data_IF_380445988074
#
_entry.id   IF_380445988074
#
_cell.length_a   1.000
_cell.length_b   1.000
_cell.length_c   1.000
_cell.angle_alpha   90.00
_cell.angle_beta   90.00
_cell.angle_gamma   90.00
#
_symmetry.space_group_name_H-M   'P 1'
#
loop_
_entity.id
_entity.type
_entity.pdbx_description
1 polymer ?
#
# COMPACT_ATOMS: atom_id res chain seq x y z
N UNK A 1 28.47 -14.86 46.16
CA UNK A 1 28.91 -15.59 44.98
C UNK A 1 27.32 -15.88 44.99
N UNK A 2 27.07 -14.91 43.50
CA UNK A 2 25.63 -14.96 42.80
C UNK A 2 26.27 -15.60 41.34
N UNK A 3 25.41 -16.74 41.39
CA UNK A 3 25.85 -17.56 39.44
C UNK A 3 24.98 -16.46 38.48
N UNK A 4 25.88 -16.62 37.12
CA UNK A 4 25.17 -15.94 36.64
C UNK A 4 24.91 -17.26 35.78
N UNK A 5 23.31 -17.15 35.19
CA UNK A 5 22.57 -17.72 34.45
C UNK A 5 22.33 -17.77 32.78
N UNK A 6 23.45 -18.35 32.28
CA UNK A 6 23.85 -17.93 30.60
C UNK A 6 22.35 -18.61 30.16
N UNK A 7 21.30 -17.48 29.49
CA UNK A 7 20.54 -17.45 28.53
C UNK A 7 20.73 -18.10 27.20
N UNK A 8 20.66 -19.19 27.22
CA UNK A 8 21.05 -19.88 25.30
C UNK A 8 19.80 -19.66 24.16
N UNK A 9 19.85 -18.66 23.88
CA UNK A 9 19.41 -18.46 22.73
C UNK A 9 19.05 -20.27 21.61
N UNK A 10 18.06 -20.02 21.32
CA UNK A 10 17.27 -20.97 20.70
C UNK A 10 18.14 -20.96 19.37
N UNK A 11 18.99 -22.09 18.30
CA UNK A 11 19.66 -21.93 17.52
C UNK A 11 18.55 -22.84 16.51
N UNK A 12 18.09 -21.77 15.38
CA UNK A 12 16.79 -22.30 14.64
C UNK A 12 17.70 -23.64 13.56
N UNK A 13 17.84 -24.28 13.52
CA UNK A 13 17.94 -25.46 12.70
C UNK A 13 17.63 -25.31 11.29
N UNK A 14 18.58 -24.62 10.10
CA UNK A 14 18.33 -24.25 8.61
C UNK A 14 18.33 -25.83 8.18
N UNK A 15 17.54 -26.45 7.82
CA UNK A 15 17.44 -27.36 6.42
C UNK A 15 18.41 -27.43 5.51
N UNK A 16 19.08 -28.10 4.65
CA UNK A 16 19.36 -27.73 3.99
C UNK A 16 18.11 -28.29 2.45
N UNK A 17 17.89 -27.09 1.69
CA UNK A 17 17.11 -27.58 0.46
C UNK A 17 18.09 -27.95 -0.84
N UNK A 18 18.02 -29.36 -1.14
CA UNK A 18 18.19 -29.90 -2.62
C UNK A 18 18.55 -28.68 -3.91
N UNK A 19 19.79 -28.79 -4.08
CA UNK A 19 19.73 -27.91 -5.46
C UNK A 19 19.01 -28.70 -6.37
N UNK A 20 17.97 -28.29 -7.66
CA UNK A 20 17.42 -29.17 -8.92
C UNK A 20 18.51 -28.52 -10.10
N UNK A 21 19.04 -28.92 -11.14
CA UNK A 21 19.67 -28.35 -11.81
C UNK A 21 18.36 -28.41 -13.35
N UNK A 22 18.78 -26.96 -13.29
CA UNK A 22 18.06 -26.03 -14.75
C UNK A 22 18.33 -26.48 -15.79
N UNK A 23 17.66 -27.21 -16.90
CA UNK A 23 17.08 -27.49 -17.88
C UNK A 23 17.34 -26.34 -18.49
N UNK A 24 18.22 -25.84 -19.49
CA UNK A 24 18.33 -24.98 -20.91
C UNK A 24 17.21 -25.43 -21.55
N UNK A 25 16.32 -25.07 -21.73
CA UNK A 25 15.49 -25.10 -23.00
C UNK A 25 15.28 -23.70 -23.96
N UNK A 26 16.11 -24.31 -25.40
CA UNK A 26 16.68 -23.39 -26.29
C UNK A 26 15.57 -23.18 -26.77
N UNK A 27 14.95 -22.27 -27.73
CA UNK A 27 13.73 -21.42 -28.29
C UNK A 27 13.96 -21.36 -29.21
N UNK A 28 13.98 -22.13 -30.72
CA UNK A 28 14.03 -22.15 -31.85
C UNK A 28 13.47 -21.13 -32.22
N UNK A 29 13.87 -19.66 -33.29
CA UNK A 29 13.05 -18.75 -33.60
C UNK A 29 12.57 -19.21 -34.93
N UNK A 30 11.54 -19.23 -35.12
CA UNK A 30 11.00 -19.55 -36.62
C UNK A 30 10.85 -18.05 -37.57
N UNK A 31 11.41 -17.86 -38.17
CA UNK A 31 11.50 -16.23 -39.29
C UNK A 31 10.44 -16.83 -40.12
N UNK A 32 9.35 -16.29 -40.03
CA UNK A 32 8.47 -16.61 -41.60
C UNK A 32 8.48 -15.70 -42.48
N UNK A 33 9.39 -15.76 -43.32
CA UNK A 33 9.34 -14.89 -44.43
C UNK A 33 7.70 -14.92 -45.30
N UNK A 34 6.71 -14.77 -45.46
CA UNK A 34 5.90 -14.61 -46.72
C UNK A 34 5.66 -13.45 -47.21
N UNK A 35 6.12 -13.22 -48.63
CA UNK A 35 5.75 -12.48 -49.66
C UNK A 35 4.08 -12.21 -49.98
N UNK A 36 3.75 -11.04 -50.15
CA UNK A 36 2.41 -10.64 -51.31
C UNK A 36 1.11 -10.36 -50.78
N UNK A 37 1.03 -9.44 -50.40
CA UNK A 37 -0.30 -8.42 -50.24
C UNK A 37 -0.57 -7.39 -50.53
N UNK A 38 -1.86 -7.32 -51.90
CA UNK A 38 -2.10 -6.36 -52.65
C UNK A 38 -2.36 -5.12 -51.63
N UNK A 39 -2.73 -3.98 -51.82
CA UNK A 39 -2.79 -2.85 -51.21
C UNK A 39 -4.06 -3.09 -50.61
N UNK A 40 -4.48 -3.02 -49.42
CA UNK A 40 -5.67 -3.08 -49.08
C UNK A 40 -6.19 -1.22 -48.86
N UNK A 41 -7.44 -0.98 -49.51
CA UNK A 41 -7.99 0.27 -49.17
C UNK A 41 -7.93 0.91 -47.60
N UNK A 42 -7.51 1.88 -47.42
CA UNK A 42 -7.41 2.58 -46.42
C UNK A 42 -9.07 2.67 -45.90
N UNK A 43 -9.83 1.85 -45.08
CA UNK A 43 -10.65 2.31 -44.88
C UNK A 43 -10.74 3.17 -43.47
N UNK A 44 -11.56 4.61 -43.97
CA UNK A 44 -11.63 5.37 -43.46
C UNK A 44 -12.28 4.89 -41.68
N UNK A 45 -11.19 5.26 -40.43
CA UNK A 45 -11.63 4.64 -38.76
C UNK A 45 -12.81 5.21 -39.29
N UNK A 46 -13.96 4.20 -38.50
CA UNK A 46 -15.59 4.53 -38.26
C UNK A 46 -15.18 5.78 -36.97
N UNK A 47 -16.07 6.70 -37.04
CA UNK A 47 -15.91 7.68 -35.68
C UNK A 47 -15.90 6.34 -34.46
N UNK A 48 -15.05 6.59 -33.45
CA UNK A 48 -14.90 5.71 -32.24
C UNK A 48 -16.10 6.06 -32.02
N UNK A 49 -17.39 5.75 -31.47
CA UNK A 49 -18.51 6.04 -30.46
C UNK A 49 -18.00 5.68 -29.39
N UNK A 50 -17.51 6.73 -28.01
CA UNK A 50 -16.91 6.59 -27.01
C UNK A 50 -17.72 5.37 -26.62
N UNK A 51 -17.05 4.35 -25.98
CA UNK A 51 -17.47 3.26 -25.41
C UNK A 51 -17.49 3.70 -24.14
N UNK A 52 -18.47 3.68 -23.48
CA UNK A 52 -18.92 4.40 -21.67
C UNK A 52 -17.78 3.18 -21.47
N UNK A 53 -16.92 3.81 -20.31
CA UNK A 53 -16.00 3.40 -19.45
C UNK A 53 -16.94 2.39 -18.99
N UNK A 54 -16.86 1.23 -18.97
CA UNK A 54 -17.69 0.29 -17.64
C UNK A 54 -16.82 -1.11 -17.45
N UNK A 55 -17.53 -2.17 -16.73
CA UNK A 55 -17.10 -2.87 -15.98
C UNK A 55 -16.05 -3.56 -16.95
N UNK A 56 -16.28 -4.11 -17.73
CA UNK A 56 -15.39 -4.86 -18.78
C UNK A 56 -13.95 -4.18 -18.97
N UNK A 57 -14.22 -2.79 -19.40
CA UNK A 57 -13.29 -2.23 -19.24
C UNK A 57 -12.27 -1.95 -18.29
N UNK A 58 -12.70 -1.59 -16.73
CA UNK A 58 -12.23 -1.99 -15.82
C UNK A 58 -11.48 -3.03 -15.45
N UNK A 59 -12.16 -4.01 -15.99
CA UNK A 59 -11.54 -5.50 -15.97
C UNK A 59 -10.21 -5.70 -16.45
N UNK A 60 -10.47 -5.47 -18.26
CA UNK A 60 -9.49 -5.12 -18.87
C UNK A 60 -7.90 -3.96 -18.29
N UNK A 61 -8.17 -3.77 -17.86
CA UNK A 61 -7.65 -2.18 -16.90
C UNK A 61 -6.59 -3.15 -15.92
N UNK A 62 -7.30 -3.91 -15.17
CA UNK A 62 -6.60 -4.94 -13.78
C UNK A 62 -6.28 -6.01 -14.69
N UNK A 63 -6.61 -6.66 -15.47
CA UNK A 63 -5.56 -7.48 -16.10
C UNK A 63 -4.40 -7.17 -16.71
N UNK A 64 -4.15 -5.99 -17.68
CA UNK A 64 -3.21 -5.52 -17.89
C UNK A 64 -2.27 -5.04 -16.72
N UNK A 65 -2.73 -4.44 -15.81
CA UNK A 65 -2.05 -3.95 -14.57
C UNK A 65 -1.57 -5.38 -13.64
N UNK A 66 -2.11 -6.21 -13.49
CA UNK A 66 -1.58 -7.44 -12.93
C UNK A 66 -0.09 -7.92 -13.46
N UNK A 67 -0.17 -8.03 -14.97
CA UNK A 67 0.43 -8.47 -15.76
C UNK A 67 1.60 -7.26 -15.78
N UNK A 68 1.39 -6.26 -15.86
CA UNK A 68 2.78 -5.31 -16.09
C UNK A 68 3.31 -4.84 -14.37
N UNK A 69 2.51 -4.76 -13.58
CA UNK A 69 2.99 -4.31 -11.58
C UNK A 69 3.48 -5.53 -11.76
N UNK A 70 2.64 -6.77 -11.23
CA UNK A 70 3.73 -8.41 -11.05
C UNK A 70 4.81 -8.10 -11.72
N UNK A 71 5.20 -8.35 -13.13
CA UNK A 71 6.54 -8.10 -13.40
C UNK A 71 7.41 -7.69 -13.19
N UNK A 72 7.14 -6.55 -13.04
CA UNK A 72 8.21 -4.80 -12.75
C UNK A 72 8.37 -5.33 -10.95
N UNK A 73 7.37 -5.52 -10.15
CA UNK A 73 7.42 -6.04 -8.56
C UNK A 73 8.20 -7.41 -8.64
N UNK A 74 8.37 -8.38 -9.12
CA UNK A 74 8.98 -9.61 -9.11
C UNK A 74 11.35 -9.24 -9.78
N UNK A 75 10.88 -8.41 -10.84
CA UNK A 75 12.26 -7.76 -11.36
C UNK A 75 12.67 -6.70 -10.68
N UNK A 76 12.21 -6.05 -9.62
CA UNK A 76 12.48 -5.05 -8.91
C UNK A 76 12.34 -3.70 -9.18
N UNK A 77 11.85 -3.38 -11.32
CA UNK A 77 12.29 -2.40 -12.03
C UNK A 77 11.19 -1.19 -11.68
N UNK A 78 11.60 -0.50 -10.63
CA UNK A 78 11.33 0.87 -9.84
C UNK A 78 10.45 1.60 -11.33
N UNK A 79 11.07 1.81 -12.23
CA UNK A 79 11.12 2.41 -13.60
C UNK A 79 9.72 1.93 -14.26
N UNK A 80 9.59 0.83 -14.31
CA UNK A 80 8.42 -0.10 -15.02
C UNK A 80 7.04 0.34 -13.77
N UNK A 81 7.38 0.12 -12.41
CA UNK A 81 6.23 0.41 -11.73
C UNK A 81 5.52 1.72 -11.84
N UNK A 82 6.39 2.67 -12.01
CA UNK A 82 6.45 4.02 -11.69
C UNK A 82 5.41 4.42 -13.12
N UNK A 83 5.14 3.57 -14.65
CA UNK A 83 4.65 3.05 -15.30
C UNK A 83 3.16 3.01 -14.90
N UNK A 84 2.64 2.68 -13.85
CA UNK A 84 1.68 1.32 -13.75
C UNK A 84 1.53 2.48 -12.19
N UNK A 85 1.64 2.82 -11.69
CA UNK A 85 1.62 3.13 -10.28
C UNK A 85 1.90 4.89 -9.75
N UNK A 86 1.00 5.54 -9.37
CA UNK A 86 0.93 6.91 -8.86
C UNK A 86 0.97 6.63 -7.30
N UNK A 87 1.78 7.91 -6.29
CA UNK A 87 1.64 7.86 -4.96
C UNK A 87 -0.24 8.07 -4.48
N UNK A 88 -0.66 7.55 -3.28
CA UNK A 88 0.93 6.35 -2.44
C UNK A 88 1.41 5.29 -2.78
N UNK A 89 0.24 4.89 -3.55
CA UNK A 89 0.88 3.44 -3.85
C UNK A 89 2.04 3.15 -4.55
N UNK A 90 2.63 3.88 -5.23
CA UNK A 90 4.52 3.75 -5.95
C UNK A 90 5.36 3.55 -4.75
N UNK A 91 4.53 4.43 -3.84
CA UNK A 91 5.60 4.89 -2.76
C UNK A 91 5.79 3.50 -1.86
N UNK A 92 4.53 2.81 -1.76
CA UNK A 92 4.62 1.86 -0.88
C UNK A 92 5.31 0.72 -1.57
N UNK A 93 4.97 0.69 -3.16
CA UNK A 93 5.73 -0.88 -4.00
C UNK A 93 7.29 -0.59 -3.81
N UNK A 94 7.76 0.87 -4.09
CA UNK A 94 9.48 1.16 -4.18
C UNK A 94 9.86 0.24 -2.70
N UNK A 95 9.34 0.83 -1.71
CA UNK A 95 9.68 -0.03 -0.02
C UNK A 95 9.91 -1.16 -0.38
N UNK A 96 8.23 -1.89 -0.93
CA UNK A 96 8.35 -3.81 -0.91
C UNK A 96 9.33 -3.88 -1.70
N UNK A 97 9.43 -3.18 -3.11
CA UNK A 97 11.03 -3.91 -4.08
C UNK A 97 12.44 -4.21 -2.65
N UNK A 98 12.69 -2.41 -2.42
CA UNK A 98 14.01 -2.48 -1.56
C UNK A 98 13.79 -3.37 -0.71
N UNK A 99 13.03 -3.49 0.22
CA UNK A 99 12.86 -4.29 1.55
C UNK A 99 12.82 -6.16 0.79
N UNK A 100 12.31 -6.43 -0.05
CA UNK A 100 12.82 -7.70 -1.19
C UNK A 100 13.90 -7.52 -1.44
N UNK A 101 14.97 -6.91 -1.75
CA UNK A 101 15.96 -6.91 -2.53
C UNK A 101 16.81 -6.93 -1.39
N UNK A 102 16.88 -6.17 0.24
CA UNK A 102 17.54 -6.65 1.21
C UNK A 102 17.50 -7.38 2.00
N UNK A 103 16.62 -8.64 1.48
CA UNK A 103 16.68 -9.60 2.26
C UNK A 103 16.63 -10.53 1.35
N UNK A 104 17.37 -10.30 0.14
CA UNK A 104 17.33 -11.17 -0.80
C UNK A 104 16.76 -12.40 -1.27
N UNK A 105 15.16 -11.64 -1.65
CA UNK A 105 14.09 -12.33 -2.34
C UNK A 105 13.60 -11.79 -2.94
N UNK A 106 13.06 -12.11 -3.99
CA UNK A 106 12.23 -11.73 -5.46
C UNK A 106 10.55 -11.36 -4.34
N UNK A 107 10.01 -10.46 -5.13
CA UNK A 107 8.86 -10.50 -4.68
C UNK A 107 8.37 -11.36 -5.15
N UNK A 108 7.28 -11.51 -4.60
CA UNK A 108 6.21 -13.06 -5.29
C UNK A 108 5.02 -12.55 -6.24
N UNK A 109 5.43 -12.98 -7.62
CA UNK A 109 4.12 -12.42 -8.36
C UNK A 109 2.85 -12.58 -8.17
N UNK A 110 1.75 -11.71 -8.37
CA UNK A 110 0.63 -11.61 -8.15
C UNK A 110 -0.81 -11.57 -8.74
N UNK A 111 -1.74 -11.97 -8.65
CA UNK A 111 -2.90 -11.63 -9.56
C UNK A 111 -4.17 -11.40 -8.71
N UNK A 112 -5.11 -10.74 -9.17
CA UNK A 112 -6.70 -10.44 -8.50
C UNK A 112 -7.20 -11.27 -9.06
N UNK A 113 -8.12 -12.04 -8.66
CA UNK A 113 -8.96 -12.90 -8.86
C UNK A 113 -10.55 -12.44 -8.44
N UNK A 114 -11.48 -12.86 -9.17
CA UNK A 114 -13.13 -12.51 -8.97
C UNK A 114 -12.94 -10.99 -8.10
N UNK A 115 -12.47 -10.14 -9.13
CA UNK A 115 -12.96 -8.84 -9.05
C UNK A 115 -14.39 -8.64 -9.26
N UNK A 116 -14.52 -7.14 -8.44
CA UNK A 116 -15.80 -7.07 -8.42
C UNK A 116 -15.79 -5.24 -8.34
N UNK A 117 -16.03 -4.11 -9.39
CA UNK A 117 -15.87 -3.15 -9.60
C UNK A 117 -16.94 -2.32 -9.00
N UNK A 118 -16.45 -1.26 -8.89
CA UNK A 118 -17.17 0.47 -9.23
C UNK A 118 -16.71 1.28 -9.99
N UNK A 119 -18.03 1.49 -10.43
CA UNK A 119 -17.13 2.65 -11.99
C UNK A 119 -18.38 3.38 -12.00
N UNK A 120 -17.86 4.71 -12.16
CA UNK A 120 -18.43 5.68 -11.94
C UNK A 120 -19.43 5.73 -13.38
N UNK A 121 -20.91 5.88 -13.36
CA UNK A 121 -21.50 6.19 -14.73
C UNK A 121 -21.10 6.84 -16.19
N UNK A 122 -20.38 8.02 -16.07
CA UNK A 122 -20.17 8.71 -16.71
C UNK A 122 -18.65 9.19 -17.15
N UNK A 123 -17.59 8.94 -17.85
CA UNK A 123 -16.39 9.84 -18.23
C UNK A 123 -15.51 9.82 -16.60
N UNK A 124 -15.09 8.24 -16.29
CA UNK A 124 -14.56 8.19 -15.57
C UNK A 124 -12.91 8.60 -15.19
N UNK A 125 -12.54 9.72 -14.01
CA UNK A 125 -11.39 9.84 -14.01
C UNK A 125 -11.15 8.46 -12.61
N UNK A 126 -11.90 8.06 -12.24
CA UNK A 126 -11.17 6.81 -11.23
C UNK A 126 -12.06 5.55 -11.53
N UNK A 127 -11.85 4.46 -10.65
CA UNK A 127 -13.17 3.34 -10.20
C UNK A 127 -12.19 2.63 -9.01
N UNK A 128 -12.96 1.57 -8.71
CA UNK A 128 -12.80 1.25 -7.64
C UNK A 128 -12.96 -0.25 -8.10
N UNK A 129 -11.94 -1.43 -7.55
CA UNK A 129 -11.72 -2.48 -7.74
C UNK A 129 -11.25 -3.71 -6.08
N UNK A 130 -12.57 -4.50 -6.13
CA UNK A 130 -11.93 -5.22 -4.84
C UNK A 130 -11.80 -6.54 -5.20
N UNK A 131 -10.74 -7.38 -4.75
CA UNK A 131 -10.47 -8.62 -5.63
C UNK A 131 -9.82 -9.26 -4.60
N UNK A 132 -9.90 -10.75 -4.70
CA UNK A 132 -9.01 -11.55 -3.92
C UNK A 132 -7.51 -11.43 -4.17
N UNK A 133 -6.57 -11.46 -3.32
CA UNK A 133 -5.04 -10.96 -3.91
C UNK A 133 -4.10 -12.96 -3.88
N UNK A 134 -3.80 -13.13 -5.08
CA UNK A 134 -3.35 -14.09 -5.20
C UNK A 134 -1.80 -14.50 -5.43
N UNK A 135 -1.02 -14.58 -4.53
CA UNK A 135 0.23 -14.83 -4.67
C UNK A 135 1.08 -15.90 -4.86
N UNK A 136 1.75 -15.86 -5.80
CA UNK A 136 3.18 -17.40 -6.15
C UNK A 136 3.30 -17.76 -5.20
N UNK A 137 3.22 -18.81 -4.26
CA UNK A 137 3.63 -19.64 -3.42
C UNK A 137 3.49 -19.40 -2.08
N UNK A 138 1.96 -18.80 -1.81
CA UNK A 138 1.57 -18.38 -0.69
C UNK A 138 0.16 -18.90 -0.42
N UNK A 139 -0.27 -19.42 0.52
CA UNK A 139 -1.51 -19.89 0.77
C UNK A 139 -2.53 -18.51 1.34
N UNK A 140 -2.28 -17.88 1.70
CA UNK A 140 -3.06 -16.33 1.85
C UNK A 140 -3.44 -15.51 0.82
N UNK A 141 -4.66 -15.77 0.62
CA UNK A 141 -5.82 -14.50 -0.36
C UNK A 141 -6.09 -13.61 0.69
N UNK A 142 -5.35 -12.57 0.75
CA UNK A 142 -5.69 -11.56 1.47
C UNK A 142 -7.14 -10.81 0.41
N UNK A 143 -8.12 -10.08 0.86
CA UNK A 143 -8.65 -9.36 0.22
C UNK A 143 -8.22 -7.87 -0.28
N UNK A 144 -7.96 -7.51 -1.81
CA UNK A 144 -7.52 -6.04 -1.55
C UNK A 144 -8.45 -4.90 -2.14
N UNK A 145 -8.61 -3.69 -1.80
CA UNK A 145 -9.46 -2.54 -2.25
C UNK A 145 -8.32 -1.82 -3.14
N UNK A 146 -8.49 -1.70 -3.87
CA UNK A 146 -8.09 -0.83 -4.83
C UNK A 146 -8.70 0.11 -5.50
N UNK A 147 -7.99 1.62 -5.81
CA UNK A 147 -8.32 2.48 -6.59
C UNK A 147 -7.58 2.95 -7.75
N UNK A 148 -8.00 2.88 -9.19
CA UNK A 148 -7.59 3.55 -10.38
C UNK A 148 -7.89 4.56 -10.51
N UNK A 149 -6.73 5.68 -11.29
CA UNK A 149 -7.29 6.93 -11.41
C UNK A 149 -6.27 7.32 -13.05
N UNK A 150 -7.36 7.81 -13.74
CA UNK A 150 -6.72 7.97 -15.18
C UNK A 150 -5.97 9.19 -15.21
N UNK A 151 -4.62 8.84 -15.53
CA UNK A 151 -3.63 9.72 -15.35
C UNK A 151 -3.55 10.78 -16.59
N UNK A 152 -3.11 11.99 -16.91
CA UNK A 152 -2.86 13.16 -17.66
C UNK A 152 -2.24 12.48 -19.08
N UNK A 153 -1.80 11.48 -19.36
CA UNK A 153 -1.14 10.18 -20.08
C UNK A 153 -2.01 9.79 -21.21
N UNK A 154 -3.60 9.82 -20.70
CA UNK A 154 -4.63 9.05 -20.79
C UNK A 154 -4.67 7.10 -20.56
N UNK A 155 -2.91 7.21 -19.21
CA UNK A 155 -3.09 5.75 -19.21
C UNK A 155 -3.82 5.58 -17.36
N UNK A 156 -4.32 4.42 -17.18
CA UNK A 156 -5.10 4.11 -15.83
C UNK A 156 -4.04 3.89 -15.06
N UNK A 157 -3.80 4.15 -13.79
CA UNK A 157 -2.83 3.92 -12.60
C UNK A 157 -3.33 3.58 -11.61
N UNK A 158 -2.49 2.96 -11.17
CA UNK A 158 -2.96 2.56 -9.50
C UNK A 158 -2.49 3.42 -8.59
N UNK A 159 -3.77 4.57 -8.09
CA UNK A 159 -3.04 5.11 -6.86
C UNK A 159 -3.41 4.81 -5.47
N UNK A 160 -4.18 3.83 -5.19
CA UNK A 160 -4.14 2.99 -3.39
C UNK A 160 -4.40 1.76 -4.23
N UNK A 161 -3.88 0.91 -3.16
CA UNK A 161 -3.68 -0.83 -2.58
C UNK A 161 -4.43 -0.72 -1.03
N UNK A 162 -4.87 -1.66 -0.61
CA UNK A 162 -4.88 -1.42 0.59
C UNK A 162 -5.93 -2.87 0.89
N UNK A 163 -4.81 -4.11 1.64
CA UNK A 163 -5.30 -5.22 2.37
C UNK A 163 -6.20 -4.78 3.55
N UNK A 164 -7.40 -5.61 3.42
CA UNK A 164 -8.75 -5.43 4.57
C UNK A 164 -8.42 -6.67 5.51
N UNK A 165 -8.60 -6.49 6.21
CA UNK A 165 -8.53 -7.56 7.11
C UNK A 165 -9.97 -8.17 7.56
N UNK A 166 -10.91 -7.57 7.34
CA UNK A 166 -12.36 -8.27 8.16
C UNK A 166 -13.49 -8.39 6.61
N UNK A 167 -14.46 -8.92 7.12
CA UNK A 167 -14.88 -9.54 6.08
C UNK A 167 -14.70 -9.25 4.82
N UNK A 168 -14.16 -9.30 4.29
CA UNK A 168 -13.47 -9.30 2.27
C UNK A 168 -14.78 -9.26 1.41
N UNK A 169 -15.61 -10.61 1.51
CA UNK A 169 -16.58 -10.57 1.14
C UNK A 169 -17.71 -9.41 1.38
N UNK A 170 -17.87 -8.91 2.61
CA UNK A 170 -18.56 -7.68 2.65
C UNK A 170 -18.49 -6.38 2.32
N UNK A 171 -16.94 -6.29 1.99
CA UNK A 171 -16.71 -5.45 1.26
C UNK A 171 -16.56 -4.87 -0.35
N UNK A 172 -16.25 -6.26 -0.72
CA UNK A 172 -17.04 -6.63 -2.22
C UNK A 172 -17.97 -6.46 -2.32
N UNK A 173 -19.20 -7.01 -1.45
CA UNK A 173 -20.85 -7.19 -2.18
C UNK A 173 -21.06 -6.00 -2.05
N UNK A 174 -20.86 -5.08 -1.23
CA UNK A 174 -21.01 -3.52 -0.98
C UNK A 174 -20.31 -2.76 -2.21
N UNK A 175 -19.42 -2.86 -2.75
CA UNK A 175 -19.69 -1.97 -3.87
C UNK A 175 -20.01 -2.62 -5.50
N UNK A 176 -20.16 -3.87 -5.37
CA UNK A 176 -20.29 -5.09 -6.75
C UNK A 176 -22.04 -3.73 -7.33
N UNK A 177 -21.62 -3.55 -8.73
CA UNK A 177 -22.33 -2.66 -9.56
C UNK A 177 -22.50 -1.43 -9.03
N UNK A 178 -22.27 -0.80 -7.46
CA UNK A 178 -22.02 0.28 -7.71
C UNK A 178 -21.16 1.64 -8.47
N UNK A 179 -22.01 2.59 -9.06
CA UNK A 179 -21.30 3.47 -8.96
C UNK A 179 -19.67 4.33 -8.25
N UNK A 180 -19.01 4.25 -8.17
CA UNK A 180 -18.22 5.36 -7.98
C UNK A 180 -18.23 6.77 -7.91
N UNK A 181 -17.90 7.45 -7.36
CA UNK A 181 -18.40 9.22 -7.87
C UNK A 181 -16.55 9.42 -7.06
N UNK A 182 -16.68 10.45 -8.30
CA UNK A 182 -15.73 11.58 -8.19
C UNK A 182 -15.66 12.78 -7.01
N UNK A 183 -15.49 13.19 -6.13
CA UNK A 183 -15.36 14.26 -5.41
C UNK A 183 -15.29 13.44 -3.83
N UNK A 184 -14.48 12.62 -3.50
CA UNK A 184 -14.85 12.00 -2.71
C UNK A 184 -15.82 11.54 -1.71
N UNK A 185 -15.38 11.29 -0.44
CA UNK A 185 -16.52 11.05 0.63
C UNK A 185 -17.92 12.10 0.82
N UNK A 186 -18.76 12.30 1.14
CA UNK A 186 -19.78 13.71 1.40
C UNK A 186 -19.52 13.97 2.57
N UNK A 187 -18.46 14.02 2.89
CA UNK A 187 -17.51 15.04 4.04
C UNK A 187 -17.38 16.91 3.44
N UNK A 188 -17.41 17.64 4.41
CA UNK A 188 -16.99 18.31 4.48
C UNK A 188 -16.03 18.87 4.73
N UNK A 189 -14.77 20.04 5.16
CA UNK A 189 -13.65 19.76 5.14
C UNK A 189 -13.29 19.68 6.43
N UNK A 190 -14.41 19.76 7.34
CA UNK A 190 -13.86 20.31 8.97
C UNK A 190 -14.36 19.01 9.19
N UNK A 191 -15.47 17.98 8.85
CA UNK A 191 -15.19 16.88 9.27
C UNK A 191 -14.27 15.80 8.53
N UNK A 192 -13.44 16.15 7.55
CA UNK A 192 -12.50 15.61 6.93
C UNK A 192 -11.38 15.75 8.17
N UNK A 193 -10.89 17.07 8.67
CA UNK A 193 -9.75 16.83 9.35
C UNK A 193 -10.03 16.13 10.45
N UNK A 194 -10.87 16.10 11.68
CA UNK A 194 -11.65 16.05 12.80
C UNK A 194 -11.29 14.82 12.75
N UNK A 195 -11.95 13.83 11.14
CA UNK A 195 -11.60 12.29 11.09
C UNK A 195 -10.31 12.10 11.16
N UNK A 196 -9.42 12.33 10.26
CA UNK A 196 -8.15 11.79 9.82
C UNK A 196 -7.40 12.47 10.91
N UNK A 197 -7.51 13.47 11.97
CA UNK A 197 -6.72 13.61 13.18
C UNK A 197 -7.18 12.68 13.89
N UNK A 198 -8.46 12.17 14.22
CA UNK A 198 -8.82 10.38 15.08
C UNK A 198 -8.02 9.35 14.63
N UNK A 199 -8.04 8.89 13.26
CA UNK A 199 -7.31 7.83 13.07
C UNK A 199 -5.99 7.97 12.97
N UNK A 200 -5.00 9.33 13.12
CA UNK A 200 -3.73 9.65 13.01
C UNK A 200 -3.48 9.05 14.61
N UNK A 201 -4.63 10.11 15.60
CA UNK A 201 -4.01 9.71 17.01
C UNK A 201 -4.16 8.12 17.44
N UNK A 202 -5.19 7.50 17.10
CA UNK A 202 -5.28 5.93 17.21
C UNK A 202 -4.38 5.37 16.65
N UNK A 203 -3.64 5.57 15.43
CA UNK A 203 -2.54 4.89 14.48
C UNK A 203 -1.57 4.92 15.43
N UNK A 204 -1.20 5.77 16.67
CA UNK A 204 0.03 5.83 17.49
C UNK A 204 -0.63 5.73 19.10
N UNK A 205 -1.32 5.09 19.08
CA UNK A 205 -2.16 4.61 20.65
C UNK A 205 -2.23 5.62 21.14
N UNK A 206 -2.20 7.32 20.97
CA UNK A 206 -2.72 8.56 21.89
C UNK A 206 -4.14 8.49 22.38
N UNK A 207 -4.28 8.39 23.91
CA UNK A 207 -5.35 8.74 24.45
C UNK A 207 -6.27 9.92 24.55
N UNK A 208 -5.44 11.02 24.35
CA UNK A 208 -6.02 12.71 24.05
C UNK A 208 -6.75 13.07 22.92
N UNK A 209 -7.66 13.77 22.91
CA UNK A 209 -8.50 14.10 21.60
C UNK A 209 -9.85 13.50 21.67
N UNK A 210 -10.82 14.01 20.83
CA UNK A 210 -12.02 12.99 20.72
C UNK A 210 -11.58 11.55 20.48
N UNK A 211 -12.51 10.59 20.37
CA UNK A 211 -12.55 9.35 20.18
C UNK A 211 -13.67 8.93 20.07
N UNK A 212 -14.97 9.74 19.06
CA UNK A 212 -16.06 9.29 18.76
C UNK A 212 -16.57 9.01 17.64
N UNK A 213 -15.42 9.04 16.58
CA UNK A 213 -15.80 9.41 14.81
C UNK A 213 -15.31 7.77 14.54
N UNK A 214 -14.32 7.37 15.19
CA UNK A 214 -13.72 6.19 14.90
C UNK A 214 -14.12 5.10 16.04
N UNK A 215 -14.44 3.83 15.23
CA UNK A 215 -14.89 2.71 15.72
C UNK A 215 -13.60 1.67 16.75
N UNK A 216 -13.43 1.47 17.62
CA UNK A 216 -12.40 0.71 17.83
C UNK A 216 -12.44 -0.62 17.10
N UNK A 217 -10.82 -0.79 16.82
CA UNK A 217 -10.81 -2.16 16.44
C UNK A 217 -9.33 -2.73 16.65
N UNK A 218 -9.76 -4.39 16.32
CA UNK A 218 -7.83 -4.63 16.71
C UNK A 218 -6.73 -4.20 15.82
N UNK A 219 -7.75 -4.08 14.56
CA UNK A 219 -6.36 -3.35 13.85
C UNK A 219 -5.85 -2.35 13.74
N UNK A 220 -6.56 -0.76 13.85
CA UNK A 220 -6.11 0.17 14.34
C UNK A 220 -5.35 0.45 16.01
N UNK A 221 -6.06 0.12 16.69
CA UNK A 221 -5.92 0.36 18.05
C UNK A 221 -4.80 -1.25 18.44
N UNK A 222 -5.12 -2.22 18.34
CA UNK A 222 -4.03 -3.23 18.55
C UNK A 222 -3.12 -3.58 17.63
N UNK A 223 -3.28 -3.54 16.31
CA UNK A 223 -1.80 -3.81 15.84
C UNK A 223 -1.27 -3.08 15.62
N UNK A 224 -2.00 -1.65 15.01
CA UNK A 224 -1.08 -0.65 14.43
C UNK A 224 -0.35 0.55 15.63
N UNK A 225 -1.53 0.93 16.83
CA UNK A 225 -0.71 1.21 18.19
C UNK A 225 0.02 0.65 18.63
N UNK A 226 -0.60 -0.63 18.78
CA UNK A 226 0.59 -1.36 19.81
C UNK A 226 2.17 -2.09 18.84
N UNK A 227 1.72 -1.89 17.57
CA UNK A 227 3.38 -1.80 16.79
C UNK A 227 4.23 -0.43 16.98
N UNK A 228 3.58 0.73 17.01
CA UNK A 228 4.30 1.85 17.54
C UNK A 228 4.58 1.89 18.89
N UNK A 229 3.89 1.73 19.75
CA UNK A 229 4.26 1.11 21.29
C UNK A 229 5.73 0.12 21.36
N UNK A 230 5.96 -0.93 20.62
CA UNK A 230 6.48 -1.69 20.85
C UNK A 230 8.01 -1.02 19.84
N UNK A 231 7.60 -0.57 18.71
CA UNK A 231 8.81 0.30 18.71
C UNK A 231 9.08 1.58 19.40
N UNK A 232 7.99 2.20 20.04
CA UNK A 232 8.95 2.84 20.96
C UNK A 232 9.66 2.56 21.96
N UNK A 233 9.07 1.55 22.55
CA UNK A 233 9.62 0.73 23.84
C UNK A 233 11.25 0.19 23.07
N UNK A 234 11.51 -0.67 21.72
CA UNK A 234 12.86 -0.64 21.47
C UNK A 234 14.02 0.62 21.24
N UNK A 235 13.37 1.74 20.62
CA UNK A 235 14.27 3.13 21.13
C UNK A 235 14.60 3.28 22.17
N UNK A 236 13.39 3.70 23.37
CA UNK A 236 14.07 3.92 24.77
C UNK A 236 15.11 2.61 25.30
N UNK A 237 15.04 1.40 24.64
CA UNK A 237 15.62 0.29 25.61
C UNK A 237 17.36 0.45 24.99
N UNK A 238 17.62 1.54 23.78
CA UNK A 238 18.88 2.04 23.23
C UNK A 238 19.33 3.57 23.69
N UNK A 239 18.20 4.08 24.50
CA UNK A 239 18.52 5.42 25.02
C UNK A 239 17.87 6.63 24.26
N UNK A 240 16.94 6.24 23.35
CA UNK A 240 16.03 6.88 22.36
C UNK A 240 14.53 7.19 22.71
N UNK A 241 13.78 8.17 22.17
CA UNK A 241 12.83 8.30 22.23
C UNK A 241 12.27 9.06 20.66
N UNK A 242 10.97 8.40 20.25
CA UNK A 242 10.29 8.99 19.26
C UNK A 242 8.72 9.69 19.46
N UNK A 243 9.05 10.88 18.49
CA UNK A 243 7.62 11.43 18.88
C UNK A 243 7.05 11.19 17.20
N UNK A 244 5.71 11.36 16.55
CA UNK A 244 5.09 11.08 15.55
C UNK A 244 4.28 12.74 15.46
N UNK A 245 4.15 13.05 14.26
CA UNK A 245 3.40 14.53 13.92
C UNK A 245 2.76 14.16 12.46
N UNK A 246 1.58 14.41 12.67
CA UNK A 246 1.20 14.26 11.13
C UNK A 246 1.25 15.85 10.41
N UNK A 247 1.64 15.46 9.26
CA UNK A 247 2.46 16.97 8.37
C UNK A 247 0.90 17.21 7.79
N UNK A 248 0.24 16.43 6.71
CA UNK A 248 -0.71 16.40 6.25
C UNK A 248 -2.03 15.05 6.17
N UNK A 249 -2.96 15.40 5.67
CA UNK A 249 -3.72 14.68 5.13
C UNK A 249 -4.67 14.33 3.84
N UNK A 250 -4.61 13.72 3.18
CA UNK A 250 -5.25 13.60 1.75
C UNK A 250 -6.52 12.60 1.19
N UNK A 251 -8.05 13.00 1.43
CA UNK A 251 -8.46 12.04 0.77
C UNK A 251 -8.96 11.32 -0.36
N UNK A 252 -9.04 10.73 -0.70
CA UNK A 252 -8.96 9.84 -2.15
C UNK A 252 -10.26 11.19 -2.99
N UNK A 253 -9.88 11.58 -4.21
CA UNK A 253 -11.27 12.23 -5.16
C UNK A 253 -12.01 10.88 -5.49
N UNK A 254 -11.89 10.20 -4.93
CA UNK A 254 -13.00 8.19 -5.38
C UNK A 254 -13.53 7.83 -4.13
N UNK A 255 -14.98 7.81 -4.33
CA UNK A 255 -15.45 7.09 -3.33
C UNK A 255 -16.73 6.20 -3.87
N UNK A 256 -17.14 5.42 -3.17
CA UNK A 256 -18.10 4.76 -3.43
C UNK A 256 -19.42 4.45 -2.08
N UNK A 257 -20.64 4.92 -2.70
CA UNK A 257 -21.64 5.18 -1.54
C UNK A 257 -22.20 3.35 -1.85
N UNK A 258 -22.49 3.07 -0.57
CA UNK A 258 -22.69 1.94 -0.03
C UNK A 258 -23.40 1.71 1.20
N UNK A 259 -24.15 0.72 1.31
CA UNK A 259 -25.88 1.09 2.23
C UNK A 259 -25.38 1.53 3.35
N UNK A 260 -24.40 1.03 3.92
CA UNK A 260 -23.93 1.55 5.49
C UNK A 260 -23.27 3.12 5.50
N UNK A 261 -22.44 3.56 3.90
CA UNK A 261 -22.12 4.57 4.18
C UNK A 261 -21.51 4.92 2.64
N UNK A 262 -20.07 5.14 3.31
CA UNK A 262 -19.27 5.20 1.96
C UNK A 262 -17.65 5.00 2.37
N UNK A 263 -17.40 4.00 1.33
CA UNK A 263 -16.12 3.45 1.36
C UNK A 263 -14.82 4.57 0.52
N UNK A 264 -14.26 4.62 1.08
CA UNK A 264 -13.61 5.97 0.53
C UNK A 264 -11.66 5.75 1.17
N UNK A 265 -10.73 6.68 0.62
CA UNK A 265 -9.17 6.59 1.21
C UNK A 265 -8.75 7.52 1.93
N UNK A 266 -8.19 7.24 3.06
CA UNK A 266 -7.31 8.67 3.59
C UNK A 266 -5.90 7.88 3.76
N UNK A 267 -5.38 9.27 3.25
CA UNK A 267 -3.64 9.13 3.11
C UNK A 267 -3.42 10.06 4.12
N UNK A 268 -2.50 9.76 5.12
CA UNK A 268 -1.58 10.54 5.95
C UNK A 268 -0.10 10.50 5.61
N UNK A 269 0.08 12.08 5.38
CA UNK A 269 1.81 11.84 5.70
C UNK A 269 2.00 12.07 7.13
N UNK A 270 3.05 11.62 7.63
CA UNK A 270 3.63 11.88 9.33
C UNK A 270 5.32 11.77 9.13
N UNK A 271 5.91 12.46 9.60
CA UNK A 271 7.21 12.77 10.17
C UNK A 271 7.10 12.04 12.04
N UNK A 272 8.40 10.86 12.14
CA UNK A 272 8.94 10.54 13.20
C UNK A 272 10.25 11.24 13.40
N UNK A 273 10.09 11.80 14.83
CA UNK A 273 11.16 12.37 15.31
C UNK A 273 11.95 11.54 15.61
N UNK A 274 13.13 10.73 16.28
CA UNK A 274 13.98 10.26 16.92
C UNK A 274 15.06 11.07 17.31
N UNK A 275 15.05 11.18 18.64
CA UNK A 275 16.04 11.69 19.51
C UNK A 275 16.34 11.07 20.60
N UNK A 276 17.98 11.54 20.86
CA UNK A 276 18.25 11.25 22.20
C UNK A 276 17.07 10.74 23.96
N UNK A 277 16.99 10.32 24.36
CA UNK A 277 16.08 10.16 25.53
C UNK A 277 16.93 11.02 26.96
N UNK A 278 16.37 11.68 27.64
CA UNK A 278 17.06 12.47 28.47
C UNK A 278 17.97 11.72 29.34
N UNK A 279 19.35 12.73 29.11
CA UNK A 279 20.04 11.69 30.52
C UNK A 279 20.80 10.80 29.26
N UNK A 280 20.75 10.31 28.24
CA UNK A 280 21.19 9.36 27.32
C UNK A 280 22.53 10.07 26.53
N UNK A 281 22.61 9.01 25.27
CA UNK A 281 23.63 9.75 24.71
C UNK A 281 23.27 10.94 23.57
N UNK A 282 24.50 11.53 23.29
CA UNK A 282 24.66 13.00 22.66
C UNK A 282 24.03 12.80 21.12
N UNK A 283 23.63 11.73 20.77
CA UNK A 283 23.12 11.10 19.42
C UNK A 283 22.11 10.04 19.57
N UNK A 284 21.10 10.25 18.69
CA UNK A 284 20.11 8.55 18.28
C UNK A 284 21.35 7.94 17.02
N UNK A 285 20.90 6.73 16.59
CA UNK A 285 20.96 5.87 15.61
C UNK A 285 20.31 4.96 15.62
N UNK A 286 20.13 5.07 13.83
CA UNK A 286 19.25 3.78 13.08
C UNK A 286 20.19 2.62 11.95
N UNK A 287 20.04 1.82 12.90
CA UNK A 287 20.87 0.54 12.35
C UNK A 287 20.22 0.26 10.91
N UNK A 288 21.55 -0.56 10.16
CA UNK A 288 21.46 -0.52 8.88
C UNK A 288 20.09 -1.51 8.42
N UNK A 289 19.90 -2.61 8.99
CA UNK A 289 18.70 -3.62 9.61
C UNK A 289 17.10 -3.12 9.98
N UNK A 290 17.08 -1.71 10.25
CA UNK A 290 16.25 -0.77 10.14
C UNK A 290 15.30 -1.39 9.65
N UNK A 291 13.95 -1.84 9.71
CA UNK A 291 12.88 -1.23 8.42
C UNK A 291 12.41 -0.17 7.92
N UNK A 292 12.98 0.95 8.17
CA UNK A 292 13.13 2.18 7.81
C UNK A 292 13.89 2.57 7.06
N UNK A 293 15.22 2.11 7.47
CA UNK A 293 16.58 2.38 6.45
C UNK A 293 16.54 1.57 5.00
N UNK A 294 16.34 0.37 5.38
CA UNK A 294 15.66 -0.75 4.06
C UNK A 294 14.72 -0.13 3.09
N UNK A 295 13.13 0.59 3.78
CA UNK A 295 12.34 1.21 3.13
C UNK A 295 12.78 2.09 2.08
N UNK A 296 13.94 3.16 2.17
CA UNK A 296 14.28 4.13 1.85
C UNK A 296 15.20 3.75 0.89
N UNK A 297 15.89 2.46 1.13
CA UNK A 297 17.41 1.96 0.27
C UNK A 297 18.85 2.55 1.43
N UNK A 298 18.47 3.36 2.01
CA UNK A 298 19.53 3.46 2.98
C UNK A 298 20.53 2.36 3.08
N UNK A 299 21.43 1.27 2.85
CA UNK A 299 22.65 0.08 3.46
C UNK A 299 23.18 0.62 4.35
N UNK A 300 23.30 2.12 4.99
CA UNK A 300 24.44 2.73 5.69
C UNK A 300 23.57 2.83 7.34
N UNK A 301 23.92 2.59 8.61
CA UNK A 301 23.88 3.22 9.66
C UNK A 301 23.83 4.62 9.27
N UNK A 302 22.71 5.11 9.73
CA UNK A 302 22.74 6.86 10.36
C UNK A 302 22.36 7.49 11.04
N UNK A 303 23.32 8.38 12.03
CA UNK A 303 22.98 8.72 13.40
C UNK A 303 23.10 10.28 12.97
N UNK A 304 22.55 10.79 14.51
CA UNK A 304 22.34 12.45 14.51
C UNK A 304 22.28 12.80 15.99
N UNK A 305 21.70 14.64 16.03
CA UNK A 305 21.48 14.57 17.48
C UNK A 305 19.71 14.48 17.33
N UNK A 306 18.85 14.71 16.11
CA UNK A 306 17.69 13.86 15.49
C UNK A 306 17.92 13.13 14.33
N UNK A 307 16.94 12.22 14.27
CA UNK A 307 16.95 11.49 13.14
C UNK A 307 15.48 12.06 12.73
N UNK A 308 14.59 12.00 11.33
CA UNK A 308 13.44 11.95 10.63
C UNK A 308 13.27 11.23 10.27
N UNK A 309 12.16 10.55 9.92
CA UNK A 309 11.91 9.56 9.09
C UNK A 309 10.65 10.13 8.91
N UNK A 310 10.07 10.66 7.31
CA UNK A 310 8.57 10.59 6.74
C UNK A 310 8.14 9.46 6.46
N UNK A 311 7.08 9.46 6.39
CA UNK A 311 5.83 8.29 6.19
C UNK A 311 4.94 8.84 5.20
N UNK A 312 4.48 7.78 4.97
CA UNK A 312 2.78 7.64 3.78
C UNK A 312 2.46 6.39 4.99
N UNK A 313 1.09 6.50 5.48
CA UNK A 313 -0.21 5.60 5.97
C UNK A 313 -1.12 6.15 5.14
N UNK A 314 -1.54 4.95 4.26
CA UNK A 314 -2.63 4.66 3.82
C UNK A 314 -3.81 3.74 4.24
N UNK A 315 -5.18 4.59 4.44
CA UNK A 315 -6.53 3.57 4.82
C UNK A 315 -7.22 3.46 3.98
N UNK A 316 -8.07 2.60 4.04
CA UNK A 316 -9.54 2.09 3.37
C UNK A 316 -10.19 2.37 4.53
N UNK A 317 -11.26 3.28 4.50
CA UNK A 317 -12.21 3.56 5.22
C UNK A 317 -13.76 3.25 5.13
N UNK A 318 -14.58 2.79 6.02
CA UNK A 318 -15.98 2.67 5.67
C UNK A 318 -16.42 4.04 7.00
N UNK A 319 -16.90 5.38 5.92
CA UNK A 319 -17.32 6.11 6.75
C UNK A 319 -19.27 6.19 6.64
N UNK A 320 -19.90 6.31 7.77
CA UNK A 320 -21.31 6.38 7.67
C UNK A 320 -22.30 8.15 7.53
N UNK A 321 -22.96 7.73 7.56
CA UNK A 321 -23.60 8.87 6.54
C UNK A 321 -23.39 10.20 7.57
N UNK A 322 -23.31 9.89 8.84
CA UNK A 322 -23.05 10.80 10.35
C UNK A 322 -22.15 10.99 10.81
N UNK A 323 -20.65 10.14 10.25
CA UNK A 323 -19.37 10.12 10.23
C UNK A 323 -19.26 9.40 11.64
N UNK A 324 -19.96 9.34 12.83
CA UNK A 324 -19.83 8.95 13.62
C UNK A 324 -19.95 7.44 13.28
N UNK A 325 -18.61 6.34 14.10
CA UNK A 325 -18.70 4.91 13.39
C UNK A 325 -18.12 4.78 12.67
N UNK A 326 -16.99 5.90 12.23
CA UNK A 326 -16.25 5.36 11.00
C UNK A 326 -15.54 4.16 11.23
N UNK A 327 -15.50 3.11 10.49
CA UNK A 327 -14.48 1.97 10.85
C UNK A 327 -13.35 2.05 9.68
N UNK A 328 -12.33 1.41 10.03
CA UNK A 328 -10.90 1.45 9.42
C UNK A 328 -10.80 0.26 8.77
N UNK A 329 -10.81 -0.12 7.67
CA UNK A 329 -10.74 -1.69 6.94
C UNK A 329 -10.09 -2.36 6.90
N UNK A 330 -8.65 -1.15 6.53
CA UNK A 330 -7.62 -1.76 6.22
C UNK A 330 -6.55 -0.48 6.31
N UNK A 331 -5.18 -0.65 6.22
CA UNK A 331 -3.87 0.18 6.29
C UNK A 331 -2.52 -0.31 5.69
N UNK A 332 -2.44 0.24 5.22
CA UNK A 332 -0.60 -0.26 4.54
C UNK A 332 0.55 1.42 5.09
N UNK A 333 1.71 1.14 5.59
CA UNK A 333 2.46 1.89 5.71
C UNK A 333 3.66 1.66 5.34
N UNK A 334 5.02 3.13 5.12
CA UNK A 334 5.91 2.53 4.50
C UNK A 334 6.69 4.44 5.00
N UNK A 335 8.39 4.24 5.33
CA UNK A 335 8.72 4.85 5.51
C UNK A 335 9.37 5.59 3.94
N UNK A 336 9.12 6.46 3.73
CA UNK A 336 9.97 7.16 2.26
C UNK A 336 10.84 8.28 2.61
N UNK A 337 11.83 8.46 3.40
CA UNK A 337 12.95 9.53 3.40
C UNK A 337 13.44 9.28 4.75
N UNK A 338 14.62 9.30 5.07
CA UNK A 338 15.11 8.93 6.23
C UNK A 338 16.65 9.91 6.30
N UNK A 339 16.44 10.99 7.20
CA UNK A 339 17.67 12.28 7.10
C UNK A 339 18.17 12.27 8.50
N UNK A 340 19.16 12.88 9.05
CA UNK A 340 19.66 13.13 10.27
C UNK A 340 20.33 14.50 10.25
N UNK A 341 20.13 14.73 11.52
CA UNK A 341 20.29 16.57 12.06
C UNK A 341 22.08 16.10 12.30
#
# INVERSE_FOLDING_TARGET
MLGRRSVRSPQTLAAPVPAMPFAAATVALLVLTGCGGEPVDAATPAPHGSATFGRDRAALVLTAFDQADSAASVAGDVEALRAQEVSPSLDLSIAAVRRAAYNQRAQPSFQHINPVFAVPPADPACFLATATLRLTGSELAPTDVSQFVLGADGQWKLSHNVQVTQPSLVVARSIDGRPATAGGAALDATSRRALAAEVFARSIGSTTGNRSLVVSSALLDGQFAGGWEVYGQQLAGVGGAVQRTMDRAEWSDCAVAVPTGTLTFLTIHATDTLRPAPGGSATVRLEPQSPDLIATGHLKAISGKSIRVTRVETFVLLVPAQTVGTSVLGLNDSALTVTAD
#
